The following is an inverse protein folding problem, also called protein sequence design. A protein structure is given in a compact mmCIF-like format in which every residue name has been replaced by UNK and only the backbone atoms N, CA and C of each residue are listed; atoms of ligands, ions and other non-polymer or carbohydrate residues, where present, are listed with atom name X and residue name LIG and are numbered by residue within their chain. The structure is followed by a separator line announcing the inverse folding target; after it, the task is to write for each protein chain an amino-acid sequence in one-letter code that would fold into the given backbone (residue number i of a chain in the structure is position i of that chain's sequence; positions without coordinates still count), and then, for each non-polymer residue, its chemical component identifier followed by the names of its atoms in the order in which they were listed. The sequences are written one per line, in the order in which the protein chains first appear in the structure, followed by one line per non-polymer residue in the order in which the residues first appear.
data_IF_078813605999
#
_entry.id   IF_078813605999
#
_cell.length_a   1.000
_cell.length_b   1.000
_cell.length_c   1.000
_cell.angle_alpha   90.00
_cell.angle_beta   90.00
_cell.angle_gamma   90.00
#
_symmetry.space_group_name_H-M   'P 1'
#
loop_
_entity.id
_entity.type
_entity.pdbx_description
1 polymer ?
#
# COMPACT_ATOMS: atom_id res chain seq x y z
N UNK A 1 16.10 -12.85 8.66
CA UNK A 1 16.29 -11.76 8.95
C UNK A 1 15.71 -11.27 7.43
N UNK A 2 16.08 -11.81 6.22
CA UNK A 2 15.50 -11.55 5.29
C UNK A 2 14.00 -11.51 5.12
N UNK A 3 13.13 -12.60 5.33
CA UNK A 3 11.64 -12.09 5.48
C UNK A 3 11.37 -11.32 6.95
N UNK A 4 11.79 -11.09 7.96
CA UNK A 4 11.19 -9.88 8.61
C UNK A 4 11.61 -8.34 8.34
N UNK A 5 12.21 -8.74 7.24
CA UNK A 5 12.35 -7.08 6.41
C UNK A 5 11.74 -6.93 5.72
N UNK A 6 11.23 -7.77 4.50
CA UNK A 6 10.02 -7.83 3.86
C UNK A 6 8.62 -7.66 4.17
N UNK A 7 8.97 -8.40 5.49
CA UNK A 7 7.25 -7.71 6.20
C UNK A 7 6.97 -6.67 6.69
N UNK A 8 8.56 -6.39 7.22
CA UNK A 8 8.33 -4.66 7.94
C UNK A 8 8.24 -3.72 6.72
N UNK A 9 9.17 -3.81 5.95
CA UNK A 9 9.08 -2.92 4.45
C UNK A 9 7.92 -3.00 3.52
N UNK A 10 7.70 -4.05 2.96
CA UNK A 10 6.39 -3.79 2.33
C UNK A 10 5.11 -4.54 3.09
N UNK A 11 4.86 -5.07 4.05
CA UNK A 11 3.64 -5.06 5.03
C UNK A 11 2.88 -4.06 5.45
N UNK A 12 3.99 -3.84 6.65
CA UNK A 12 3.98 -2.72 8.01
C UNK A 12 3.59 -1.24 7.09
N UNK A 13 4.40 -0.96 6.85
CA UNK A 13 5.19 0.23 5.81
C UNK A 13 4.12 0.86 4.65
N UNK A 14 3.68 -0.38 3.86
CA UNK A 14 3.19 -0.43 2.67
C UNK A 14 1.56 -0.27 3.07
N UNK A 15 0.89 -1.08 4.90
CA UNK A 15 -0.34 -0.18 5.15
C UNK A 15 -0.43 1.12 6.14
N UNK A 16 0.68 1.40 6.81
CA UNK A 16 0.87 3.03 7.31
C UNK A 16 0.41 3.82 6.67
N UNK A 17 1.06 3.73 4.77
CA UNK A 17 1.08 4.68 3.62
C UNK A 17 0.58 4.47 2.57
N UNK A 18 -1.03 4.65 2.01
CA UNK A 18 -1.72 4.35 1.32
C UNK A 18 -1.73 5.51 0.25
N UNK A 19 -1.25 4.92 -1.25
CA UNK A 19 -1.40 5.63 -2.28
C UNK A 19 -2.25 6.06 -2.93
N UNK A 20 -3.51 5.70 -2.66
CA UNK A 20 -5.15 5.45 -2.72
C UNK A 20 -5.51 7.27 -1.99
N UNK A 21 -5.14 6.95 -0.57
CA UNK A 21 -5.67 8.80 0.53
C UNK A 21 -4.98 9.71 -0.06
N UNK A 22 -3.50 9.48 -0.29
CA UNK A 22 -2.48 10.74 -0.63
C UNK A 22 -3.31 11.18 -2.24
N UNK A 23 -3.59 10.28 -2.74
CA UNK A 23 -3.74 10.53 -4.34
C UNK A 23 -4.95 11.29 -3.98
N UNK A 24 -6.07 10.90 -3.37
CA UNK A 24 -7.52 11.52 -2.83
C UNK A 24 -7.00 12.98 -2.09
N UNK A 25 -6.78 12.66 -1.79
CA UNK A 25 -6.23 14.03 -0.39
C UNK A 25 -5.49 15.11 -1.28
N UNK A 26 -4.72 15.15 -2.80
CA UNK A 26 -4.26 15.59 -3.05
C UNK A 26 -5.19 16.24 -4.15
N UNK A 27 -6.07 15.09 -4.99
CA UNK A 27 -7.02 15.95 -5.71
C UNK A 27 -8.37 16.63 -5.20
N UNK A 28 -8.83 16.73 -4.04
CA UNK A 28 -9.33 17.59 -3.03
C UNK A 28 -8.64 18.67 -2.93
N UNK A 29 -7.58 18.74 -3.00
CA UNK A 29 -6.83 20.02 -2.60
C UNK A 29 -6.55 20.74 -4.33
N UNK A 30 -6.59 20.21 -5.15
CA UNK A 30 -6.82 20.87 -6.34
C UNK A 30 -8.46 21.47 -6.53
N UNK A 31 -9.67 20.90 -6.03
CA UNK A 31 -10.95 21.20 -6.29
C UNK A 31 -10.71 22.68 -5.27
N UNK A 32 -10.49 22.91 -4.22
CA UNK A 32 -9.99 23.96 -3.45
C UNK A 32 -10.92 23.70 -2.01
N UNK A 33 -11.40 22.56 -2.56
CA UNK A 33 -12.52 22.35 -1.20
C UNK A 33 -12.00 22.38 0.87
N UNK A 34 -10.48 22.38 0.88
CA UNK A 34 -10.08 21.99 1.89
C UNK A 34 -9.15 23.47 2.80
N UNK A 35 -8.53 24.12 1.66
CA UNK A 35 -7.23 25.27 2.02
C UNK A 35 -7.56 26.51 1.83
N UNK A 36 -8.29 26.83 0.80
CA UNK A 36 -8.08 28.48 0.10
C UNK A 36 -7.97 28.87 -1.29
N UNK A 37 -7.59 30.03 -1.43
CA UNK A 37 -7.36 30.82 -2.57
C UNK A 37 -6.44 30.08 -4.00
N UNK A 38 -5.76 28.99 -3.41
CA UNK A 38 -4.76 29.00 -4.39
C UNK A 38 -4.52 27.35 -4.31
N UNK A 39 -5.42 26.27 -5.47
CA UNK A 39 -5.31 25.08 -5.45
C UNK A 39 -4.06 24.14 -5.88
N UNK A 40 -3.42 25.01 -6.67
CA UNK A 40 -2.30 24.08 -7.53
C UNK A 40 -0.98 23.94 -6.19
N UNK A 41 -0.86 25.42 -5.45
CA UNK A 41 -0.06 25.18 -4.21
C UNK A 41 -0.04 24.21 -3.06
N UNK A 42 -1.37 23.87 -2.80
CA UNK A 42 -1.73 22.96 -1.72
C UNK A 42 -1.80 21.61 -2.24
N UNK A 43 -1.95 21.23 -3.30
CA UNK A 43 -1.92 20.20 -4.25
C UNK A 43 0.19 20.03 -4.07
N UNK A 44 0.39 20.43 -4.61
CA UNK A 44 1.97 20.80 -5.05
C UNK A 44 2.62 20.45 -3.46
N UNK A 45 2.39 21.19 -2.78
CA UNK A 45 3.24 21.14 -1.30
C UNK A 45 2.44 19.58 -0.67
N UNK A 46 1.19 19.13 -0.99
CA UNK A 46 1.14 17.85 -0.28
C UNK A 46 1.84 16.79 -1.06
N UNK A 47 1.61 16.49 -2.17
CA UNK A 47 2.50 15.47 -2.66
C UNK A 47 4.21 15.68 -2.63
N UNK A 48 4.84 17.27 -2.75
CA UNK A 48 6.04 17.42 -2.41
C UNK A 48 6.29 16.59 -1.05
N UNK A 49 5.85 17.13 0.08
CA UNK A 49 5.75 16.69 1.37
C UNK A 49 5.47 15.12 1.93
N UNK A 50 4.38 14.84 1.07
CA UNK A 50 4.27 13.41 1.64
C UNK A 50 5.54 12.49 0.90
N UNK A 51 5.47 12.74 -0.64
CA UNK A 51 6.58 12.19 -1.45
C UNK A 51 8.08 11.84 -0.70
N UNK A 52 8.45 13.55 -0.40
CA UNK A 52 9.95 13.74 0.42
C UNK A 52 9.35 12.84 1.64
N UNK A 53 8.82 13.18 2.37
CA UNK A 53 8.70 12.38 3.86
C UNK A 53 8.85 10.49 3.97
N UNK A 54 7.97 10.16 2.49
CA UNK A 54 8.57 9.04 2.26
C UNK A 54 9.77 8.77 1.73
N UNK A 55 10.45 9.01 1.04
CA UNK A 55 11.84 8.94 0.57
C UNK A 55 13.19 9.40 1.83
N UNK A 56 12.49 10.28 2.83
CA UNK A 56 13.44 10.51 3.93
C UNK A 56 13.58 9.27 5.04
N UNK A 57 12.38 8.97 5.27
CA UNK A 57 12.04 7.80 5.99
C UNK A 57 12.82 6.37 5.06
N UNK A 58 12.71 6.16 3.91
CA UNK A 58 13.41 5.26 3.28
C UNK A 58 14.96 5.56 3.32
N UNK A 59 15.55 6.36 3.00
CA UNK A 59 16.88 6.56 3.37
C UNK A 59 17.33 6.61 4.59
N UNK A 60 16.45 6.73 5.42
CA UNK A 60 16.79 6.44 7.25
C UNK A 60 16.85 5.41 7.56
N UNK A 61 15.81 4.33 7.08
CA UNK A 61 15.99 3.11 6.67
C UNK A 61 17.03 2.26 6.46
N UNK A 62 17.60 2.66 5.32
CA UNK A 62 18.76 2.56 4.40
C UNK A 62 20.04 2.60 5.69
N UNK A 63 20.15 3.65 5.74
CA UNK A 63 21.66 3.73 7.14
C UNK A 63 21.00 3.22 8.36
N UNK A 64 20.46 3.21 8.87
CA UNK A 64 20.16 2.31 10.28
C UNK A 64 20.68 0.79 9.82
N UNK A 65 19.92 0.21 8.68
CA UNK A 65 20.17 -1.34 8.01
C UNK A 65 22.20 -1.20 8.31
N UNK A 66 22.34 -0.49 7.45
CA UNK A 66 23.90 -0.41 7.64
C UNK A 66 24.41 -0.40 8.85
N UNK A 67 23.91 0.58 9.96
CA UNK A 67 24.74 0.33 11.48
C UNK A 67 24.28 -0.75 12.02
N UNK A 68 23.60 -1.23 11.81
CA UNK A 68 22.86 -2.38 12.66
C UNK A 68 23.92 -3.85 12.18
N UNK A 69 24.26 -3.99 10.66
CA UNK A 69 24.92 -5.28 10.05
C UNK A 69 26.26 -4.67 10.40
N UNK A 70 26.75 -3.50 10.77
CA UNK A 70 28.09 -3.36 10.69
C UNK A 70 28.34 -3.83 12.54
N UNK A 71 27.32 -3.63 13.15
CA UNK A 71 27.56 -3.79 14.57
C UNK A 71 27.67 -5.61 14.86
N UNK A 72 26.54 -6.14 13.61
CA UNK A 72 26.81 -7.58 13.62
C UNK A 72 27.59 -8.38 13.31
N UNK A 73 28.72 -7.71 12.36
CA UNK A 73 29.63 -8.21 11.73
C UNK A 73 31.08 -7.49 12.54
N UNK A 74 30.87 -6.93 13.22
CA UNK A 74 31.67 -6.64 14.61
C UNK A 74 31.67 -7.55 15.43
N UNK A 75 30.67 -8.14 16.25
CA UNK A 75 30.48 -9.86 16.98
C UNK A 75 30.91 -10.67 15.93
N UNK A 76 30.56 -11.00 15.10
CA UNK A 76 30.98 -12.19 14.41
C UNK A 76 32.46 -12.48 14.03
N UNK A 77 33.23 -11.43 13.81
CA UNK A 77 34.36 -11.75 13.81
C UNK A 77 35.46 -12.26 14.42
N UNK A 78 35.08 -13.09 15.90
CA UNK A 78 35.60 -13.20 16.69
C UNK A 78 35.51 -15.19 16.65
N UNK A 79 34.71 -15.78 15.98
CA UNK A 79 33.93 -17.28 15.72
C UNK A 79 34.29 -17.34 14.25
N UNK A 80 35.23 -17.41 13.56
CA UNK A 80 35.45 -17.23 11.93
C UNK A 80 35.85 -18.35 11.39
N UNK A 81 35.63 -19.34 11.44
CA UNK A 81 36.61 -20.73 10.76
C UNK A 81 35.36 -21.69 10.11
N UNK A 82 34.06 -22.10 10.87
CA UNK A 82 33.34 -22.49 9.97
C UNK A 82 32.28 -22.57 9.04
N UNK A 83 31.97 -20.80 8.93
CA UNK A 83 31.13 -20.36 8.24
C UNK A 83 31.08 -20.87 6.68
N UNK A 84 32.29 -21.22 6.30
CA UNK A 84 32.63 -20.86 4.67
C UNK A 84 32.09 -22.22 3.86
N UNK A 85 32.17 -23.36 4.36
CA UNK A 85 31.04 -24.59 4.25
C UNK A 85 29.83 -24.57 4.17
N UNK A 86 29.61 -24.13 5.05
CA UNK A 86 27.65 -24.09 5.32
C UNK A 86 26.99 -22.86 4.51
N UNK A 87 27.59 -21.67 3.67
CA UNK A 87 26.94 -20.35 2.58
C UNK A 87 27.30 -21.55 1.68
N UNK A 88 28.15 -22.32 1.01
CA UNK A 88 27.87 -23.16 0.23
C UNK A 88 26.48 -24.38 -0.05
N UNK A 89 26.04 -24.71 1.32
CA UNK A 89 25.07 -25.68 1.38
C UNK A 89 24.07 -24.86 1.31
N UNK A 90 23.78 -23.49 2.38
CA UNK A 90 23.04 -22.46 2.22
C UNK A 90 22.36 -21.99 0.80
N UNK A 91 23.48 -22.00 -0.13
CA UNK A 91 22.84 -21.52 -1.53
C UNK A 91 21.82 -22.80 -2.30
N UNK A 92 22.39 -23.68 -2.45
CA UNK A 92 21.76 -24.83 -2.82
C UNK A 92 20.26 -25.06 -2.10
N UNK A 93 20.44 -24.70 -0.69
CA UNK A 93 18.61 -25.10 -0.01
C UNK A 93 18.10 -23.89 -0.16
N UNK A 94 18.65 -22.86 -0.71
CA UNK A 94 17.48 -21.29 -0.74
C UNK A 94 16.71 -21.87 -2.08
N UNK A 95 17.25 -22.71 -3.19
CA UNK A 95 16.47 -22.51 -4.61
C UNK A 95 15.61 -23.22 -4.17
N UNK A 96 15.63 -24.66 -3.76
CA UNK A 96 14.96 -25.54 -3.00
C UNK A 96 13.74 -25.09 -2.12
N UNK A 97 14.04 -24.14 -1.17
CA UNK A 97 13.06 -23.38 0.09
C UNK A 97 12.43 -21.96 -1.07
N UNK A 98 12.54 -21.70 -1.64
CA UNK A 98 11.98 -21.06 -2.78
C UNK A 98 10.61 -21.67 -3.19
N UNK A 99 10.82 -23.14 -3.73
CA UNK A 99 9.67 -24.05 -4.20
C UNK A 99 8.37 -24.09 -2.77
N UNK A 100 9.23 -24.40 -1.96
CA UNK A 100 8.35 -25.07 -0.62
C UNK A 100 7.78 -24.12 0.16
N UNK A 101 8.16 -22.42 0.32
CA UNK A 101 7.55 -21.56 0.48
C UNK A 101 6.22 -21.16 -0.53
N UNK A 102 6.56 -21.49 -1.62
CA UNK A 102 5.61 -21.15 -2.74
C UNK A 102 4.22 -21.97 -2.68
N UNK A 103 4.50 -23.16 -2.22
CA UNK A 103 3.42 -24.03 -1.50
C UNK A 103 2.90 -23.76 0.13
N UNK A 104 3.31 -23.56 0.63
CA UNK A 104 3.04 -22.72 2.43
C UNK A 104 2.32 -21.67 2.11
N UNK A 105 2.67 -20.64 1.63
CA UNK A 105 2.30 -19.38 1.33
C UNK A 105 0.77 -20.12 0.27
N UNK A 106 0.87 -20.84 -0.24
CA UNK A 106 -0.74 -21.14 -1.24
C UNK A 106 -1.75 -20.92 -0.11
N UNK A 107 -1.43 -22.55 0.86
CA UNK A 107 -2.07 -22.97 1.76
C UNK A 107 -2.49 -21.24 2.93
N UNK A 108 -1.70 -20.75 2.94
CA UNK A 108 -2.35 -19.49 4.05
C UNK A 108 -3.22 -18.40 3.76
N UNK A 109 -3.70 -18.36 2.25
CA UNK A 109 -4.77 -17.99 1.23
C UNK A 109 -6.47 -18.30 2.13
N UNK A 110 -6.64 -19.69 1.49
CA UNK A 110 -7.52 -20.38 1.83
C UNK A 110 -8.06 -19.77 4.04
N UNK A 111 -6.77 -19.61 4.27
CA UNK A 111 -7.10 -20.11 5.82
C UNK A 111 -7.36 -18.38 6.19
N UNK A 112 -6.71 -17.50 5.74
CA UNK A 112 -6.77 -16.07 5.90
C UNK A 112 -7.78 -15.79 5.89
N UNK A 113 -8.52 -16.07 4.29
CA UNK A 113 -9.98 -16.02 3.72
C UNK A 113 -11.23 -16.46 5.28
N UNK A 114 -10.88 -18.08 5.31
CA UNK A 114 -11.22 -18.79 6.12
C UNK A 114 -11.31 -17.82 8.01
N UNK A 115 -10.33 -17.61 7.87
CA UNK A 115 -10.30 -16.89 9.44
C UNK A 115 -10.78 -15.52 9.36
N UNK A 116 -11.07 -14.67 8.24
CA UNK A 116 -11.25 -13.28 8.46
C UNK A 116 -12.98 -12.67 8.31
N UNK A 117 -13.44 -14.16 7.99
CA UNK A 117 -14.85 -13.89 7.54
C UNK A 117 -15.59 -14.05 8.96
N UNK A 118 -15.41 -15.29 9.62
CA UNK A 118 -16.18 -15.77 11.07
C UNK A 118 -15.52 -14.58 11.91
N UNK A 119 -14.28 -14.27 12.07
CA UNK A 119 -13.97 -12.76 12.52
C UNK A 119 -14.88 -11.50 12.22
N UNK A 120 -15.07 -11.18 11.05
CA UNK A 120 -15.88 -10.26 10.80
C UNK A 120 -17.28 -10.29 11.52
N UNK A 121 -17.93 -11.66 11.58
CA UNK A 121 -19.20 -11.91 11.44
C UNK A 121 -19.47 -11.78 13.75
N UNK A 122 -18.28 -12.18 14.01
CA UNK A 122 -18.16 -11.90 15.25
C UNK A 122 -17.82 -10.58 15.76
N UNK A 123 -17.22 -9.78 15.28
CA UNK A 123 -17.22 -8.52 15.64
C UNK A 123 -18.23 -7.13 14.97
N UNK A 124 -19.25 -7.75 13.96
CA UNK A 124 -20.73 -7.44 13.80
C UNK A 124 -21.54 -7.89 14.66
N UNK A 125 -21.57 -9.01 15.40
CA UNK A 125 -22.08 -9.29 16.39
C UNK A 125 -22.23 -8.64 17.41
N UNK A 126 -21.07 -8.44 18.38
CA UNK A 126 -20.51 -8.49 19.42
C UNK A 126 -20.49 -7.26 19.94
N UNK A 127 -20.32 -6.36 18.59
CA UNK A 127 -19.44 -4.82 19.30
C UNK A 127 -20.95 -3.53 18.99
N UNK A 128 -20.88 -2.91 19.48
CA UNK A 128 -22.14 -1.83 19.16
C UNK A 128 -21.75 -0.77 17.83
N UNK A 129 -22.69 -1.17 17.01
CA UNK A 129 -22.77 -0.30 15.76
C UNK A 129 -22.58 1.29 16.00
N UNK A 130 -21.12 1.64 16.42
CA UNK A 130 -20.81 3.02 16.92
C UNK A 130 -20.12 3.56 15.64
N UNK A 131 -20.25 5.30 15.08
CA UNK A 131 -19.17 5.62 14.34
C UNK A 131 -17.73 5.17 13.64
N UNK A 132 -17.14 4.44 14.69
CA UNK A 132 -16.19 4.17 14.80
C UNK A 132 -16.10 2.53 14.53
N UNK A 133 -16.59 1.91 14.49
CA UNK A 133 -17.09 0.64 14.04
C UNK A 133 -16.17 0.30 12.78
N UNK A 134 -16.22 0.76 11.83
CA UNK A 134 -15.67 0.72 10.67
C UNK A 134 -13.66 0.18 10.78
N UNK A 135 -13.26 0.43 11.73
CA UNK A 135 -11.81 0.62 11.75
C UNK A 135 -11.48 -1.09 12.38
N UNK A 136 -12.50 -1.16 12.93
CA UNK A 136 -12.07 -3.01 12.94
C UNK A 136 -12.64 -4.09 11.68
N UNK A 137 -13.52 -3.41 11.42
CA UNK A 137 -13.86 -3.82 9.62
C UNK A 137 -12.23 -3.52 8.76
N UNK A 138 -11.51 -2.73 8.83
CA UNK A 138 -10.93 -2.03 8.07
C UNK A 138 -9.67 -3.31 7.80
N UNK A 139 -9.09 -3.59 10.16
CA UNK A 139 -8.20 -4.39 9.62
C UNK A 139 -8.92 -5.86 9.59
N UNK A 140 -9.81 -6.49 9.17
CA UNK A 140 -10.45 -7.78 8.55
C UNK A 140 -10.47 -7.31 6.81
N UNK A 141 -10.74 -6.16 6.15
CA UNK A 141 -10.47 -6.49 4.68
C UNK A 141 -8.87 -6.10 4.34
N UNK A 142 -8.12 -5.46 5.38
CA UNK A 142 -6.45 -5.24 5.01
C UNK A 142 -5.94 -6.50 4.01
N UNK A 143 -5.96 -7.63 5.35
CA UNK A 143 -5.55 -8.42 4.39
C UNK A 143 -5.84 -8.96 2.92
N UNK A 144 -6.62 -8.83 2.51
CA UNK A 144 -7.25 -9.11 1.13
C UNK A 144 -6.50 -8.08 0.03
N UNK A 145 -6.54 -6.66 0.62
CA UNK A 145 -5.93 -5.24 -0.24
C UNK A 145 -4.29 -6.10 -0.46
N UNK A 146 -3.23 -6.26 0.50
CA UNK A 146 -2.36 -6.91 0.52
C UNK A 146 -1.99 -8.20 0.09
N UNK A 147 -2.92 -9.01 -0.22
CA UNK A 147 -2.82 -10.07 -1.17
C UNK A 147 -2.64 -10.11 -2.55
N UNK A 148 -4.07 -8.99 -2.92
CA UNK A 148 -4.27 -8.24 -4.28
C UNK A 148 -2.92 -7.90 -4.55
N UNK A 149 -2.54 -6.96 -3.87
CA UNK A 149 -1.29 -6.47 -4.21
C UNK A 149 0.05 -7.99 -4.09
N UNK A 150 0.42 -8.86 -3.57
CA UNK A 150 1.65 -9.93 -3.36
C UNK A 150 1.18 -10.15 -4.94
N UNK A 151 -0.03 -11.01 -5.38
CA UNK A 151 -0.40 -11.29 -6.25
C UNK A 151 0.06 -10.72 -7.37
N UNK A 152 -0.19 -9.80 -8.04
CA UNK A 152 -0.08 -8.35 -9.08
C UNK A 152 1.85 -8.25 -9.06
N UNK A 153 2.38 -8.23 -7.92
CA UNK A 153 3.73 -8.28 -7.61
C UNK A 153 4.65 -9.33 -8.63
N UNK A 154 3.67 -10.20 -8.82
CA UNK A 154 4.41 -11.45 -9.86
C UNK A 154 4.91 -10.76 -11.67
N UNK A 155 4.28 -9.49 -12.26
CA UNK A 155 3.96 -8.69 -12.85
C UNK A 155 4.94 -7.63 -12.80
N UNK A 156 5.62 -7.75 -11.87
CA UNK A 156 7.13 -6.55 -11.87
C UNK A 156 7.86 -7.33 -12.21
N UNK A 157 8.31 -9.02 -11.85
CA UNK A 157 9.27 -9.60 -12.31
C UNK A 157 9.49 -9.73 -13.37
N UNK A 158 8.19 -10.01 -14.07
CA UNK A 158 8.17 -9.74 -15.66
C UNK A 158 8.38 -9.11 -16.57
N UNK A 159 7.85 -7.66 -15.60
CA UNK A 159 8.10 -6.13 -16.25
C UNK A 159 9.18 -5.97 -16.04
N UNK A 160 10.76 -5.72 -16.33
CA UNK A 160 11.56 -5.37 -15.22
C UNK A 160 12.01 -3.42 -15.43
N UNK A 161 11.46 -3.18 -16.77
CA UNK A 161 11.39 -2.01 -16.86
C UNK A 161 10.69 -0.71 -16.24
N UNK A 162 9.42 -1.37 -15.64
CA UNK A 162 8.46 -1.03 -15.64
C UNK A 162 7.27 -1.86 -14.45
N UNK A 163 7.71 -1.69 -13.42
CA UNK A 163 7.06 -2.17 -12.29
C UNK A 163 5.39 -2.46 -12.06
N UNK A 164 4.74 -2.89 -13.26
CA UNK A 164 3.41 -2.84 -13.94
C UNK A 164 2.32 -3.40 -12.78
N UNK A 165 2.92 -4.68 -11.82
CA UNK A 165 2.11 -4.89 -10.59
C UNK A 165 1.86 -3.71 -9.55
N UNK A 166 3.03 -3.10 -9.50
CA UNK A 166 2.47 -2.09 -8.64
C UNK A 166 2.21 -0.78 -9.29
N UNK A 167 2.16 -0.45 -10.37
CA UNK A 167 1.33 0.14 -11.04
C UNK A 167 -0.33 0.12 -11.00
N UNK A 168 -0.58 -1.32 -11.76
CA UNK A 168 -2.09 -1.82 -11.27
C UNK A 168 -2.63 -1.55 -10.48
N UNK A 169 -1.94 -2.07 -9.32
CA UNK A 169 -2.39 -2.03 -7.81
C UNK A 169 -3.03 -0.06 -7.16
N UNK A 170 -1.71 0.38 -7.06
CA UNK A 170 -1.73 1.95 -7.19
C UNK A 170 -3.21 2.59 -7.84
N UNK A 171 -3.31 2.02 -9.44
CA UNK A 171 -4.18 2.55 -10.48
C UNK A 171 -5.10 2.10 -9.66
N UNK A 172 -6.12 0.80 -9.77
CA UNK A 172 -6.36 0.42 -9.67
C UNK A 172 -7.67 0.28 -7.86
N UNK A 173 -6.90 0.30 -7.34
CA UNK A 173 -7.13 0.71 -5.60
C UNK A 173 -7.47 1.92 -5.81
N UNK A 174 -6.91 3.11 -6.42
CA UNK A 174 -7.24 4.77 -6.31
C UNK A 174 -8.31 4.97 -7.08
N UNK A 175 -8.64 4.17 -7.98
CA UNK A 175 -9.90 4.07 -8.88
C UNK A 175 -11.17 3.80 -7.77
N UNK A 176 -11.13 2.96 -7.33
CA UNK A 176 -11.98 2.38 -6.00
C UNK A 176 -12.23 2.36 -5.10
N UNK A 177 -11.00 3.49 -4.32
CA UNK A 177 -11.44 4.51 -3.20
C UNK A 177 -12.17 5.67 -3.52
N UNK A 178 -12.20 6.28 -5.45
CA UNK A 178 -12.47 7.36 -5.52
C UNK A 178 -13.94 7.01 -5.98
N UNK A 179 -14.24 5.48 -6.47
CA UNK A 179 -15.58 5.03 -6.78
C UNK A 179 -16.53 4.99 -5.35
N UNK A 180 -15.67 4.25 -4.60
CA UNK A 180 -16.54 4.22 -3.43
C UNK A 180 -16.63 5.39 -2.36
N UNK A 181 -15.91 6.59 -2.59
CA UNK A 181 -16.68 7.86 -1.86
C UNK A 181 -17.60 8.17 -3.13
N UNK A 182 -17.74 7.88 -4.32
CA UNK A 182 -18.43 9.13 -4.89
C UNK A 182 -19.98 8.19 -4.73
N UNK A 183 -20.20 6.83 -4.36
CA UNK A 183 -21.36 6.16 -4.03
C UNK A 183 -21.32 6.75 -2.38
N UNK A 184 -20.46 6.70 -1.43
CA UNK A 184 -21.40 7.15 -0.46
C UNK A 184 -21.88 8.89 -0.55
N UNK A 185 -21.00 9.60 -1.19
CA UNK A 185 -21.53 10.88 -0.95
C UNK A 185 -22.94 10.69 -2.02
N UNK A 186 -22.92 10.18 -3.26
CA UNK A 186 -24.47 9.94 -3.66
C UNK A 186 -25.75 9.19 -2.72
N UNK A 187 -25.12 8.42 -1.99
CA UNK A 187 -26.43 7.45 -0.96
C UNK A 187 -26.11 7.91 0.10
N UNK A 188 -25.82 9.32 0.62
CA UNK A 188 -25.53 9.79 2.03
C UNK A 188 -27.04 9.47 2.66
N UNK A 189 -28.18 10.01 1.98
CA UNK A 189 -29.67 9.85 3.00
C UNK A 189 -30.07 8.76 2.95
N UNK A 190 -29.63 7.86 2.15
CA UNK A 190 -30.49 6.67 2.27
C UNK A 190 -29.72 5.26 3.04
N UNK A 191 -28.44 5.02 3.01
CA UNK A 191 -27.37 4.07 3.20
C UNK A 191 -27.44 4.12 5.45
N UNK A 192 -27.81 2.90 5.41
CA UNK A 192 -27.88 2.34 6.97
C UNK A 192 -26.58 2.70 7.34
N UNK A 193 -26.00 2.91 8.47
CA UNK A 193 -25.19 3.24 9.52
C UNK A 193 -23.59 1.79 8.95
N UNK A 194 -24.24 0.69 9.03
CA UNK A 194 -23.49 -0.56 8.78
C UNK A 194 -23.10 -0.01 7.18
N UNK A 195 -24.22 -0.10 6.40
CA UNK A 195 -23.97 0.12 5.27
C UNK A 195 -22.47 1.42 4.77
N UNK A 196 -22.51 2.37 5.29
CA UNK A 196 -21.27 3.57 5.11
C UNK A 196 -20.33 2.74 5.78
N UNK A 197 -20.16 1.65 6.92
CA UNK A 197 -19.24 1.62 7.82
C UNK A 197 -18.35 0.07 6.89
N UNK A 198 -18.94 -0.93 6.31
CA UNK A 198 -18.75 -1.74 5.13
C UNK A 198 -17.69 -0.94 4.30
N UNK A 199 -18.70 0.00 3.61
CA UNK A 199 -17.76 1.10 2.82
C UNK A 199 -16.47 1.96 3.42
N UNK A 200 -16.74 2.24 3.68
CA UNK A 200 -15.45 2.94 4.98
C UNK A 200 -14.46 2.02 5.22
N UNK A 201 -14.40 0.68 5.41
CA UNK A 201 -13.57 -0.13 5.51
C UNK A 201 -12.99 -0.94 4.73
N UNK A 202 -13.68 -0.71 3.71
CA UNK A 202 -13.39 -1.31 2.09
C UNK A 202 -12.42 -0.38 1.47
N UNK A 203 -12.78 0.59 1.74
CA UNK A 203 -11.54 2.34 1.93
C UNK A 203 -10.42 2.43 2.31
N UNK A 204 -10.49 1.89 3.59
CA UNK A 204 -9.27 2.25 4.37
C UNK A 204 -8.35 0.58 4.86
N UNK A 205 -9.21 -0.07 4.73
CA UNK A 205 -8.70 -1.80 4.72
C UNK A 205 -8.48 -1.83 3.31
N UNK A 206 -9.25 -2.31 2.41
CA UNK A 206 -8.82 -3.25 1.24
C UNK A 206 -7.79 -1.77 0.44
N UNK A 207 -8.32 -0.55 -0.12
CA UNK A 207 -7.38 0.01 -1.09
C UNK A 207 -6.43 0.31 -0.14
N UNK A 208 -6.34 0.69 1.28
CA UNK A 208 -5.23 1.09 1.88
C UNK A 208 -3.81 -0.24 1.94
N UNK A 209 -4.35 -1.07 1.88
CA UNK A 209 -3.42 -2.17 1.41
C UNK A 209 -3.01 -2.57 -0.03
N UNK A 210 -4.58 -2.27 -0.65
CA UNK A 210 -3.88 -2.71 -2.17
C UNK A 210 -2.95 -1.77 -2.73
N UNK A 211 -3.09 -0.70 -2.46
CA UNK A 211 -1.74 0.54 -2.97
C UNK A 211 -0.95 0.87 -1.57
N UNK A 212 0.26 1.49 -2.52
CA UNK A 212 1.83 1.60 -1.54
C UNK A 212 2.27 2.33 -1.93
N UNK A 213 2.93 3.26 -0.98
CA UNK A 213 3.49 4.59 -1.40
C UNK A 213 5.49 3.85 -1.38
N UNK A 214 5.72 3.32 -0.13
CA UNK A 214 6.93 2.78 0.28
C UNK A 214 7.27 1.40 -1.15
N UNK A 215 6.50 0.84 -1.63
CA UNK A 215 7.03 0.06 -2.78
C UNK A 215 7.60 0.85 -3.85
N UNK A 216 6.70 1.96 -4.20
CA UNK A 216 6.80 3.04 -5.18
C UNK A 216 8.65 3.62 -5.01
N UNK A 217 8.10 4.17 -3.91
CA UNK A 217 10.09 4.48 -3.61
C UNK A 217 10.89 3.66 -3.50
N UNK A 218 10.68 1.79 -3.43
CA UNK A 218 11.59 1.77 -3.18
C UNK A 218 12.06 1.32 -4.81
N UNK A 219 11.36 1.00 -5.47
CA UNK A 219 11.29 0.59 -6.73
C UNK A 219 12.03 1.94 -7.79
N UNK A 220 11.21 2.90 -7.76
CA UNK A 220 12.28 4.39 -8.43
C UNK A 220 13.58 4.35 -7.92
N UNK A 221 13.53 4.08 -6.46
CA UNK A 221 15.12 4.62 -5.88
C UNK A 221 15.90 3.74 -6.85
N UNK A 222 15.63 2.38 -7.00
CA UNK A 222 16.68 1.37 -7.63
C UNK A 222 16.96 1.40 -9.29
N UNK A 223 16.02 2.15 -9.42
CA UNK A 223 15.67 2.59 -11.50
C UNK A 223 17.02 3.56 -11.55
N UNK A 224 17.35 4.37 -12.59
CA UNK A 224 18.02 4.76 -13.77
C UNK A 224 17.47 6.20 -13.69
N UNK A 225 17.54 7.47 -13.34
CA UNK A 225 17.26 8.49 -12.89
C UNK A 225 15.52 8.44 -13.99
N UNK A 226 16.10 8.79 -15.05
CA UNK A 226 14.98 9.37 -16.11
C UNK A 226 13.87 7.99 -16.33
N UNK A 227 13.75 6.59 -16.18
CA UNK A 227 13.16 5.91 -15.35
C UNK A 227 11.92 5.72 -14.61
N UNK A 228 12.91 6.40 -13.30
CA UNK A 228 12.29 6.65 -12.19
C UNK A 228 11.29 7.88 -12.07
N UNK A 229 11.76 8.78 -12.49
CA UNK A 229 10.38 9.86 -12.96
C UNK A 229 9.60 9.66 -13.87
N UNK A 230 9.79 9.06 -14.93
CA UNK A 230 8.42 8.73 -16.10
C UNK A 230 7.60 8.01 -15.13
N UNK A 231 8.62 6.61 -14.70
CA UNK A 231 7.59 6.06 -13.68
C UNK A 231 6.63 6.40 -12.64
N UNK A 232 7.60 7.53 -11.90
CA UNK A 232 6.41 8.06 -10.86
C UNK A 232 5.74 9.07 -11.12
N UNK A 233 5.94 9.95 -11.97
CA UNK A 233 5.02 11.13 -13.09
C UNK A 233 3.43 9.74 -13.30
N UNK A 234 4.21 9.00 -14.35
CA UNK A 234 2.65 8.27 -15.16
C UNK A 234 1.87 7.57 -14.00
N UNK A 235 2.51 6.91 -12.40
CA UNK A 235 1.43 6.60 -11.70
C UNK A 235 0.99 7.30 -10.37
N UNK A 236 1.36 8.67 -10.74
CA UNK A 236 0.52 9.98 -9.61
C UNK A 236 -0.23 10.30 -11.26
N UNK A 237 0.20 11.24 -12.05
CA UNK A 237 -0.41 11.73 -13.20
C UNK A 237 -1.91 10.88 -13.61
N UNK A 238 -1.81 9.95 -13.71
CA UNK A 238 -2.52 8.81 -14.20
C UNK A 238 -4.22 9.19 -13.43
N UNK A 239 -3.66 8.51 -11.76
CA UNK A 239 -4.88 8.84 -11.30
C UNK A 239 -5.72 9.79 -10.82
N UNK A 240 -4.30 11.14 -10.92
CA UNK A 240 -5.18 12.42 -10.65
C UNK A 240 -6.16 12.61 -12.19
N UNK A 241 -5.32 12.32 -13.37
CA UNK A 241 -6.53 12.45 -14.54
C UNK A 241 -8.05 11.98 -14.06
N UNK A 242 -8.08 10.77 -13.53
CA UNK A 242 -9.61 10.14 -13.37
C UNK A 242 -10.21 11.13 -12.15
N UNK A 243 -9.16 11.20 -10.85
CA UNK A 243 -10.27 12.13 -10.14
C UNK A 243 -10.35 13.67 -10.60
N UNK A 244 -10.05 13.99 -11.34
CA UNK A 244 -10.03 15.47 -12.17
C UNK A 244 -11.56 14.82 -13.23
N UNK A 245 -11.72 13.96 -13.87
CA UNK A 245 -12.73 13.20 -14.60
C UNK A 245 -14.30 13.28 -13.40
N UNK A 246 -13.72 12.62 -12.23
CA UNK A 246 -14.91 11.95 -11.71
C UNK A 246 -15.59 13.35 -11.08
N UNK A 247 -14.54 14.02 -10.09
CA UNK A 247 -14.69 15.16 -9.23
C UNK A 247 -14.74 16.24 -10.04
N UNK A 248 -15.53 16.57 -11.36
CA UNK A 248 -15.59 17.45 -12.26
C UNK A 248 -17.22 17.26 -12.24
N UNK A 249 -18.07 15.93 -12.33
CA UNK A 249 -19.11 15.24 -12.03
C UNK A 249 -19.55 15.46 -10.71
N UNK A 250 -18.73 15.43 -9.63
CA UNK A 250 -19.84 15.38 -8.40
C UNK A 250 -19.61 16.91 -7.98
N UNK A 251 -18.65 17.74 -8.44
CA UNK A 251 -19.37 19.23 -8.24
C UNK A 251 -20.29 19.76 -9.03
N UNK A 252 -20.59 19.09 -10.29
CA UNK A 252 -21.53 19.45 -11.05
C UNK A 252 -22.93 19.05 -10.50
N UNK A 253 -22.80 18.04 -10.04
CA UNK A 253 -24.04 17.31 -9.22
C UNK A 253 -24.22 18.63 -8.03
N UNK A 254 -23.68 18.57 -7.07
CA UNK A 254 -23.89 20.08 -6.06
C UNK A 254 -24.37 21.14 -6.69
N UNK A 255 -23.93 22.01 -7.49
CA UNK A 255 -23.93 23.18 -8.61
C UNK A 255 -25.43 23.69 -9.59
N UNK A 256 -26.31 22.28 -9.09
CA UNK A 256 -28.15 21.91 -9.40
C UNK A 256 -29.06 21.48 -8.28
#
# INVERSE_FOLDING_TARGET
FLSLYIGLTTGLCGSITTFSGVMYDAGLALYGSVYGRYPVSDYLFLLISIFSSSFAGFLFGRHLAVLTTLSQQKEKKHDGQQSVQQEIKLEKASSVQIFHTFNLRLWLFPLLIVLSIPAILAIIVTLPNTNNTYIYYSVLFAPFGSLTRWLLSFLNVRFKKFPLGTFICNFTGSCLYLGIIAIMIYTSANNNLLQKQVLMAILQGYCGCLTTVSTLVLETSTMKRLYAFVYFFISVISVQIIFLSVGGGLRALFTT
#
